data_IF_969323206080
#
_entry.id   IF_969323206080
#
_cell.length_a   1.000
_cell.length_b   1.000
_cell.length_c   1.000
_cell.angle_alpha   90.00
_cell.angle_beta   90.00
_cell.angle_gamma   90.00
#
_symmetry.space_group_name_H-M   'P 1'
#
loop_
_entity.id
_entity.type
_entity.pdbx_description
1 polymer ?
#
# COMPACT_ATOMS: atom_id res chain seq x y z
N UNK A 1 17.21 40.62 29.64
CA UNK A 1 15.73 39.68 29.13
C UNK A 1 15.48 38.34 29.46
N UNK A 2 14.84 38.23 30.63
CA UNK A 2 14.23 37.11 31.09
C UNK A 2 14.96 35.72 30.48
N UNK A 3 15.26 34.97 31.76
CA UNK A 3 15.26 33.49 31.90
C UNK A 3 14.04 33.44 33.02
N UNK A 4 13.07 32.33 32.87
CA UNK A 4 12.82 31.71 33.89
C UNK A 4 12.60 30.13 33.38
N UNK A 5 12.64 28.89 34.03
CA UNK A 5 12.54 28.72 34.95
C UNK A 5 11.41 27.33 35.27
N UNK A 6 11.73 25.72 36.07
CA UNK A 6 11.81 25.99 37.22
C UNK A 6 10.79 25.44 37.69
N UNK A 7 10.41 23.78 38.08
CA UNK A 7 10.10 23.19 39.03
C UNK A 7 8.60 22.30 38.94
N UNK A 8 8.91 21.14 39.20
CA UNK A 8 8.41 20.40 40.17
C UNK A 8 6.58 19.15 39.63
N UNK A 9 6.90 18.29 39.95
CA UNK A 9 5.77 17.05 40.01
C UNK A 9 4.79 17.46 40.92
N UNK A 10 3.35 16.80 40.95
CA UNK A 10 2.89 17.10 41.45
C UNK A 10 1.54 15.37 41.71
N UNK A 11 1.51 14.54 42.50
CA UNK A 11 0.76 13.45 42.42
C UNK A 11 -0.49 13.34 43.59
N UNK A 12 -1.34 13.42 43.05
CA UNK A 12 -2.91 12.69 43.65
C UNK A 12 -3.91 11.78 43.03
N UNK A 13 -4.48 10.82 44.23
CA UNK A 13 -4.69 9.48 43.55
C UNK A 13 -6.14 9.84 43.55
N UNK A 14 -7.19 8.45 43.30
CA UNK A 14 -7.90 8.19 42.42
C UNK A 14 -9.70 8.42 43.45
N UNK A 15 -10.89 8.35 42.44
CA UNK A 15 -12.11 8.76 43.14
C UNK A 15 -12.67 7.04 42.38
N UNK A 16 -13.32 6.69 43.37
CA UNK A 16 -14.34 5.44 42.81
C UNK A 16 -16.14 6.20 43.00
N UNK A 17 -16.43 5.16 42.36
CA UNK A 17 -17.52 5.81 42.06
C UNK A 17 -19.00 4.57 41.67
N UNK A 18 -19.38 3.83 42.98
CA UNK A 18 -20.42 2.82 42.93
C UNK A 18 -21.58 3.40 42.16
N UNK A 19 -22.05 2.47 41.38
CA UNK A 19 -23.59 2.54 41.24
C UNK A 19 -24.03 1.07 40.83
N UNK A 20 -24.81 0.41 41.67
CA UNK A 20 -25.59 -0.79 41.22
C UNK A 20 -26.68 -0.49 40.63
N UNK A 21 -26.98 -1.44 39.86
CA UNK A 21 -28.57 -1.50 39.73
C UNK A 21 -29.11 -2.53 39.32
N UNK A 22 -29.65 -3.84 40.29
CA UNK A 22 -30.88 -4.85 40.80
C UNK A 22 -32.25 -4.58 39.31
N UNK A 23 -31.64 -5.17 38.57
CA UNK A 23 -33.41 -5.60 37.75
C UNK A 23 -33.44 -7.48 37.74
N UNK A 24 -34.57 -7.89 37.89
CA UNK A 24 -35.18 -9.39 38.22
C UNK A 24 -35.58 -9.53 36.69
N UNK A 25 -35.27 -10.91 36.46
CA UNK A 25 -35.79 -11.85 35.56
C UNK A 25 -37.16 -11.55 35.25
N UNK A 26 -37.68 -11.75 34.12
CA UNK A 26 -38.78 -12.60 33.39
C UNK A 26 -38.17 -13.20 32.39
N UNK A 27 -38.54 -14.68 32.13
CA UNK A 27 -39.00 -15.55 31.15
C UNK A 27 -39.88 -15.31 30.47
N UNK A 28 -39.91 -15.86 28.83
CA UNK A 28 -39.19 -17.00 28.25
C UNK A 28 -38.97 -16.65 26.97
N UNK A 29 -38.77 -17.73 25.79
CA UNK A 29 -38.06 -18.05 25.01
C UNK A 29 -38.81 -17.93 23.34
N UNK A 30 -37.53 -17.05 22.17
CA UNK A 30 -37.17 -17.93 21.00
C UNK A 30 -37.36 -17.41 20.31
N UNK A 31 -35.53 -17.18 19.59
CA UNK A 31 -35.08 -17.20 18.55
C UNK A 31 -33.71 -16.58 18.35
N UNK A 32 -33.34 -17.63 17.45
CA UNK A 32 -31.59 -17.68 17.06
C UNK A 32 -30.96 -16.40 16.54
N UNK A 33 -29.94 -15.94 17.23
CA UNK A 33 -29.08 -15.17 16.23
C UNK A 33 -27.13 -16.24 16.78
N UNK A 34 -27.08 -16.09 15.72
CA UNK A 34 -25.54 -16.89 15.88
C UNK A 34 -24.69 -15.71 16.29
N UNK A 35 -24.25 -14.69 17.36
CA UNK A 35 -23.52 -13.89 17.72
C UNK A 35 -22.01 -14.46 17.69
N UNK A 36 -21.06 -14.14 17.09
CA UNK A 36 -19.32 -14.07 17.06
C UNK A 36 -19.14 -13.94 18.20
N UNK A 37 -18.51 -15.18 18.31
CA UNK A 37 -17.36 -14.73 19.65
C UNK A 37 -15.69 -15.01 19.38
N UNK A 38 -15.67 -13.38 19.62
CA UNK A 38 -13.91 -12.78 19.65
C UNK A 38 -13.56 -13.82 20.33
N UNK A 39 -12.11 -14.35 20.01
CA UNK A 39 -11.29 -14.74 20.55
C UNK A 39 -10.03 -13.86 21.50
N UNK A 40 -10.32 -13.51 22.67
CA UNK A 40 -8.88 -13.17 23.43
C UNK A 40 -7.72 -14.03 23.71
N UNK A 41 -7.00 -13.64 23.75
CA UNK A 41 -5.31 -14.13 24.03
C UNK A 41 -5.58 -13.03 25.23
N UNK A 42 -5.01 -13.41 26.10
CA UNK A 42 -4.29 -13.65 27.64
C UNK A 42 -2.65 -13.70 27.50
N UNK A 43 -2.00 -12.64 27.55
CA UNK A 43 -0.88 -12.86 27.79
C UNK A 43 -0.15 -13.05 29.18
N UNK A 44 0.56 -13.89 29.95
CA UNK A 44 0.96 -13.89 31.32
C UNK A 44 2.26 -13.63 31.26
N UNK A 45 3.21 -12.79 31.57
CA UNK A 45 4.56 -12.95 31.92
C UNK A 45 5.00 -13.41 32.96
N UNK A 46 5.91 -14.38 33.44
CA UNK A 46 6.36 -14.44 34.44
C UNK A 46 8.12 -15.25 34.07
N UNK A 47 8.87 -14.37 34.32
CA UNK A 47 10.43 -14.62 33.93
C UNK A 47 11.08 -15.78 33.07
N UNK A 48 11.32 -15.42 32.00
CA UNK A 48 12.34 -15.83 31.44
C UNK A 48 12.48 -17.32 30.64
N UNK A 49 11.61 -17.45 29.67
CA UNK A 49 10.78 -18.68 28.65
C UNK A 49 9.50 -18.56 27.83
N UNK A 50 9.65 -18.64 27.08
CA UNK A 50 8.26 -18.44 25.90
C UNK A 50 7.93 -19.56 25.93
N UNK A 51 7.16 -20.24 25.97
CA UNK A 51 6.29 -21.21 25.36
C UNK A 51 5.30 -21.28 25.32
N UNK A 52 4.15 -21.40 23.58
CA UNK A 52 2.78 -20.97 23.12
C UNK A 52 1.98 -22.70 23.33
N UNK A 53 1.71 -22.66 24.26
CA UNK A 53 0.79 -23.71 24.73
C UNK A 53 -0.77 -23.30 23.98
N UNK A 54 -1.82 -24.07 22.68
CA UNK A 54 -2.97 -24.11 22.95
C UNK A 54 -3.34 -24.95 23.38
N UNK A 55 -4.48 -24.53 24.16
CA UNK A 55 -5.53 -25.51 24.65
C UNK A 55 -6.68 -25.49 24.04
N UNK A 56 -7.30 -27.08 23.22
CA UNK A 56 -8.68 -26.65 23.14
C UNK A 56 -9.59 -27.52 23.93
N UNK A 57 -11.01 -27.00 24.00
CA UNK A 57 -11.66 -27.94 25.05
C UNK A 57 -12.43 -28.85 24.55
N UNK A 58 -11.52 -30.09 25.33
CA UNK A 58 -12.19 -31.36 25.14
C UNK A 58 -13.62 -31.35 25.19
N UNK A 59 -14.23 -31.68 23.76
CA UNK A 59 -15.92 -32.14 23.65
C UNK A 59 -16.19 -33.47 23.63
N UNK A 60 -16.29 -34.17 24.21
CA UNK A 60 -16.59 -35.91 23.98
C UNK A 60 -18.38 -35.69 23.92
N UNK A 61 -18.27 -36.35 22.71
CA UNK A 61 -19.66 -36.87 22.20
C UNK A 61 -21.03 -36.33 21.49
N UNK A 62 -20.62 -36.04 20.32
CA UNK A 62 -22.28 -36.76 19.36
C UNK A 62 -21.20 -37.11 17.88
N UNK A 63 -21.00 -38.62 17.66
CA UNK A 63 -20.64 -38.83 16.34
C UNK A 63 -21.88 -39.78 15.59
N UNK A 64 -22.52 -38.43 14.58
CA UNK A 64 -22.76 -38.94 13.50
C UNK A 64 -23.73 -38.16 12.66
N UNK A 65 -22.56 -37.34 12.42
CA UNK A 65 -23.10 -36.22 10.73
C UNK A 65 -22.59 -35.53 10.19
N UNK A 66 -20.79 -35.73 10.06
CA UNK A 66 -19.59 -35.07 9.66
C UNK A 66 -18.98 -35.75 8.36
N UNK A 67 -20.22 -36.01 7.19
CA UNK A 67 -19.50 -36.59 6.27
C UNK A 67 -19.95 -36.18 4.89
N UNK A 68 -20.65 -35.10 4.94
CA UNK A 68 -21.44 -34.04 3.67
C UNK A 68 -20.78 -32.58 4.22
N UNK A 69 -20.22 -32.42 5.07
CA UNK A 69 -19.97 -31.09 5.54
C UNK A 69 -18.29 -31.23 5.26
N UNK A 70 -17.71 -32.42 4.57
CA UNK A 70 -15.83 -32.02 4.21
C UNK A 70 -15.87 -31.31 2.89
N UNK A 71 -17.22 -32.00 2.08
CA UNK A 71 -16.86 -31.35 0.37
C UNK A 71 -17.09 -29.98 0.42
N UNK A 72 -18.07 -29.31 1.54
CA UNK A 72 -18.09 -27.92 1.48
C UNK A 72 -16.96 -26.81 2.06
N UNK A 73 -16.34 -27.11 2.82
CA UNK A 73 -15.06 -27.16 3.59
C UNK A 73 -14.07 -26.76 2.53
N UNK A 74 -13.96 -28.40 2.03
CA UNK A 74 -12.79 -28.50 1.10
C UNK A 74 -13.46 -27.46 -0.67
N UNK A 75 -14.53 -27.15 -0.59
CA UNK A 75 -15.00 -25.94 -1.77
C UNK A 75 -14.57 -25.00 -1.54
N UNK A 76 -14.86 -24.89 0.05
CA UNK A 76 -14.18 -23.06 0.24
C UNK A 76 -12.98 -22.84 0.68
N UNK A 77 -12.28 -24.17 1.20
CA UNK A 77 -10.68 -24.06 0.88
C UNK A 77 -10.26 -23.77 -0.67
N UNK A 78 -10.43 -24.39 -1.67
CA UNK A 78 -10.17 -24.59 -3.11
C UNK A 78 -10.94 -23.50 -3.65
N UNK A 79 -11.90 -22.64 -2.94
CA UNK A 79 -12.53 -21.16 -3.43
C UNK A 79 -11.28 -19.91 -2.73
N UNK A 80 -11.38 -20.55 -1.58
CA UNK A 80 -10.01 -19.74 -1.15
C UNK A 80 -8.58 -20.09 -1.24
N UNK A 81 -8.29 -20.51 -2.37
CA UNK A 81 -7.19 -21.43 -3.03
C UNK A 81 -6.89 -20.81 -4.14
N UNK A 82 -8.09 -20.03 -5.13
CA UNK A 82 -8.04 -19.40 -6.05
C UNK A 82 -6.91 -18.54 -6.01
N UNK A 83 -5.66 -19.00 -6.49
CA UNK A 83 -4.21 -18.10 -6.29
C UNK A 83 -4.20 -16.99 -6.81
N UNK A 84 -5.53 -15.83 -6.33
CA UNK A 84 -5.64 -14.43 -7.14
C UNK A 84 -4.42 -13.60 -7.52
N UNK A 85 -4.37 -13.66 -8.74
CA UNK A 85 -3.32 -12.89 -9.51
C UNK A 85 -3.17 -11.68 -8.98
N UNK A 86 -1.69 -11.19 -8.23
CA UNK A 86 -1.85 -9.96 -7.87
C UNK A 86 -1.99 -8.90 -8.77
N UNK A 87 -1.60 -8.67 -9.93
CA UNK A 87 -1.59 -8.14 -11.00
C UNK A 87 -2.88 -7.84 -11.54
N UNK A 88 -4.03 -8.58 -11.55
CA UNK A 88 -5.46 -8.99 -12.14
C UNK A 88 -6.15 -7.88 -10.68
N UNK A 89 -6.34 -8.26 -9.54
CA UNK A 89 -6.75 -7.20 -8.43
C UNK A 89 -6.27 -5.77 -8.52
N UNK A 90 -5.42 -5.28 -9.26
CA UNK A 90 -4.92 -3.89 -9.32
C UNK A 90 -4.92 -3.54 -11.37
N UNK A 91 -5.48 -4.38 -11.68
CA UNK A 91 -5.54 -4.56 -13.29
C UNK A 91 -5.97 -2.82 -13.79
N UNK A 92 -7.41 -2.21 -13.36
CA UNK A 92 -8.09 -1.37 -13.76
C UNK A 92 -7.42 0.13 -13.36
N UNK A 93 -6.54 -0.03 -12.23
CA UNK A 93 -6.16 0.93 -11.16
C UNK A 93 -4.37 0.81 -12.02
N UNK A 94 -3.66 0.41 -12.78
CA UNK A 94 -3.25 -0.13 -13.49
C UNK A 94 -3.09 0.37 -14.61
N UNK A 95 -4.02 0.43 -15.27
CA UNK A 95 -4.52 0.77 -16.36
C UNK A 95 -5.13 2.31 -16.94
N UNK A 96 -4.90 3.12 -15.02
CA UNK A 96 -5.34 4.14 -15.09
C UNK A 96 -3.72 5.11 -15.09
N UNK A 97 -2.78 4.07 -13.96
CA UNK A 97 -1.67 4.90 -13.75
C UNK A 97 -1.29 4.57 -15.33
N UNK A 98 -1.06 3.95 -15.86
CA UNK A 98 -0.14 3.89 -17.20
C UNK A 98 -0.48 4.89 -17.93
N UNK A 99 -1.72 5.42 -17.72
CA UNK A 99 -2.26 6.07 -18.90
C UNK A 99 -2.08 8.20 -18.54
N UNK A 100 -2.13 8.29 -16.86
CA UNK A 100 -1.68 9.30 -16.51
C UNK A 100 -0.21 9.34 -16.48
N UNK A 101 0.82 8.33 -16.36
CA UNK A 101 1.93 8.16 -17.33
C UNK A 101 2.56 8.83 -18.24
N UNK A 102 1.53 8.49 -19.27
CA UNK A 102 1.61 8.93 -21.01
C UNK A 102 1.26 10.85 -20.59
N UNK A 103 0.32 10.90 -20.14
CA UNK A 103 -0.27 12.01 -20.00
C UNK A 103 0.81 13.19 -19.56
N UNK A 104 1.47 12.79 -18.49
CA UNK A 104 2.88 13.89 -17.89
C UNK A 104 4.20 13.43 -18.63
N UNK A 105 4.18 12.81 -19.79
CA UNK A 105 5.48 12.90 -20.74
C UNK A 105 5.51 13.40 -21.77
N UNK A 106 4.38 14.27 -22.19
CA UNK A 106 4.03 14.90 -23.16
C UNK A 106 5.28 16.41 -23.19
N UNK A 107 5.93 16.40 -24.44
CA UNK A 107 7.08 17.46 -24.28
C UNK A 107 6.79 18.28 -25.55
N UNK A 108 7.10 19.80 -25.18
CA UNK A 108 6.53 20.89 -26.99
C UNK A 108 7.94 20.13 -27.95
N UNK A 109 8.77 19.89 -27.11
CA UNK A 109 9.92 19.67 -28.24
C UNK A 109 9.50 18.52 -28.52
N UNK A 110 9.51 18.64 -30.29
CA UNK A 110 8.86 16.97 -30.63
C UNK A 110 10.40 15.74 -30.23
N UNK A 111 11.21 15.95 -30.31
CA UNK A 111 12.79 14.85 -30.01
C UNK A 111 12.63 14.55 -28.44
N UNK A 112 12.54 15.35 -27.69
CA UNK A 112 12.48 15.14 -26.13
C UNK A 112 10.90 14.72 -26.01
N UNK A 113 9.75 14.61 -26.96
CA UNK A 113 8.35 14.08 -26.30
C UNK A 113 8.46 12.32 -27.18
N UNK A 114 9.48 12.34 -28.08
CA UNK A 114 9.91 10.64 -28.45
C UNK A 114 10.39 10.14 -27.91
N UNK A 115 11.38 10.83 -26.97
CA UNK A 115 12.69 10.00 -26.36
C UNK A 115 12.25 9.70 -24.79
N UNK A 116 10.99 10.69 -24.63
CA UNK A 116 10.47 10.65 -22.85
C UNK A 116 9.45 9.30 -22.87
N UNK A 117 8.71 9.71 -23.94
CA UNK A 117 7.57 8.30 -24.54
C UNK A 117 7.72 7.17 -24.83
N UNK A 118 9.28 6.71 -25.20
CA UNK A 118 9.94 5.73 -25.37
C UNK A 118 9.68 4.55 -25.11
N UNK A 119 9.49 4.54 -23.08
CA UNK A 119 9.56 3.01 -22.16
C UNK A 119 7.88 3.32 -21.95
N UNK A 120 6.87 4.24 -22.50
CA UNK A 120 5.77 4.50 -21.56
C UNK A 120 4.68 4.24 -23.05
N UNK A 121 5.55 3.91 -24.35
CA UNK A 121 4.63 3.36 -24.96
C UNK A 121 4.15 2.09 -24.83
N UNK A 122 2.45 1.46 -25.91
CA UNK A 122 2.18 0.26 -25.23
C UNK A 122 2.83 -0.95 -25.99
N UNK A 123 3.08 -1.94 -25.45
CA UNK A 123 3.79 -3.02 -25.34
C UNK A 123 5.49 -3.01 -25.27
N UNK A 124 5.81 -2.02 -24.80
CA UNK A 124 7.51 -1.47 -24.65
C UNK A 124 7.56 -1.03 -22.83
N UNK A 125 6.20 -1.40 -22.35
CA UNK A 125 5.81 -0.97 -21.03
C UNK A 125 6.32 -1.88 -19.87
N UNK A 126 7.22 -2.07 -19.03
CA UNK A 126 7.67 -3.17 -18.67
C UNK A 126 6.50 -3.87 -17.53
N UNK A 127 7.21 -4.79 -16.79
CA UNK A 127 6.05 -5.10 -15.70
C UNK A 127 5.35 -4.76 -14.63
N UNK A 128 5.24 -4.02 -14.52
CA UNK A 128 4.69 -2.79 -13.42
C UNK A 128 4.72 -2.91 -12.35
N UNK A 129 5.77 -3.94 -11.81
CA UNK A 129 5.84 -4.71 -10.23
C UNK A 129 5.77 -3.29 -9.49
N UNK A 130 6.42 -2.54 -9.37
CA UNK A 130 6.24 -1.63 -8.46
C UNK A 130 4.76 -1.14 -8.26
N UNK A 131 4.42 0.11 -9.49
CA UNK A 131 3.01 0.40 -9.42
C UNK A 131 2.11 -0.58 -8.41
N UNK A 132 2.18 -1.73 -8.92
CA UNK A 132 1.39 -3.28 -8.20
C UNK A 132 1.16 -3.79 -7.03
N UNK A 133 2.65 -3.35 -6.69
CA UNK A 133 3.15 -3.53 -5.10
C UNK A 133 2.39 -2.37 -4.16
N UNK A 134 2.64 -1.14 -4.65
CA UNK A 134 2.31 0.00 -4.31
C UNK A 134 0.86 0.06 -3.96
N UNK A 135 -0.18 -0.23 -5.07
CA UNK A 135 -1.61 -0.19 -4.97
C UNK A 135 -1.84 -1.41 -4.11
N UNK A 136 -1.37 -2.42 -4.31
CA UNK A 136 -1.74 -3.74 -3.14
C UNK A 136 -1.52 -3.26 -1.64
N UNK A 137 -0.28 -2.62 -1.40
CA UNK A 137 0.22 -1.96 -0.14
C UNK A 137 -0.65 -1.46 0.41
N UNK A 138 -1.05 0.39 -0.47
CA UNK A 138 -2.48 1.28 -0.23
C UNK A 138 -3.54 0.22 0.43
N UNK A 139 -4.23 -0.50 -0.51
CA UNK A 139 -5.22 -1.45 0.05
C UNK A 139 -5.26 -2.24 1.09
N UNK A 140 -3.83 -2.65 1.42
CA UNK A 140 -3.94 -2.92 2.87
C UNK A 140 -3.94 -2.01 3.86
N UNK A 141 -3.38 -0.80 4.04
CA UNK A 141 -3.45 0.25 5.06
C UNK A 141 -4.69 0.80 5.15
N UNK A 142 -5.15 0.90 4.10
CA UNK A 142 -6.76 1.41 3.93
C UNK A 142 -8.01 0.57 4.62
N UNK A 143 -7.83 -0.53 4.96
CA UNK A 143 -8.51 -1.80 5.76
C UNK A 143 -8.69 -1.28 7.15
N UNK A 144 -8.00 -0.06 7.89
CA UNK A 144 -8.21 -0.51 9.39
C UNK A 144 -8.58 1.33 9.67
N UNK A 145 -9.15 2.07 8.63
CA UNK A 145 -9.82 3.40 9.01
C UNK A 145 -11.28 3.00 9.33
N UNK A 146 -11.74 2.94 10.60
CA UNK A 146 -13.31 2.95 10.65
C UNK A 146 -14.23 4.22 10.36
N UNK A 147 -14.67 4.46 9.34
CA UNK A 147 -15.17 5.46 9.41
C UNK A 147 -16.28 5.63 10.56
N UNK A 148 -16.40 6.47 10.99
CA UNK A 148 -17.55 7.10 12.13
C UNK A 148 -18.60 7.61 11.44
N UNK A 149 -19.49 6.59 11.43
CA UNK A 149 -21.11 6.83 10.84
C UNK A 149 -20.75 8.36 11.07
N UNK A 150 -21.31 9.29 9.64
CA UNK A 150 -21.57 10.20 9.68
C UNK A 150 -21.40 11.18 8.47
N UNK A 151 -22.48 11.10 7.87
CA UNK A 151 -22.60 12.30 6.36
C UNK A 151 -21.49 12.59 5.68
N UNK A 152 -21.65 11.59 4.21
CA UNK A 152 -21.37 11.56 2.48
C UNK A 152 -20.04 11.68 2.52
N UNK A 153 -19.39 12.46 4.02
CA UNK A 153 -17.74 13.31 3.33
C UNK A 153 -17.02 11.93 3.50
N UNK A 154 -17.22 10.73 4.35
CA UNK A 154 -15.94 9.87 4.16
C UNK A 154 -15.47 9.07 2.65
N UNK A 155 -16.35 9.13 1.74
CA UNK A 155 -15.93 8.77 0.41
C UNK A 155 -15.73 9.64 -0.20
N UNK A 156 -15.61 10.81 -0.05
CA UNK A 156 -15.12 11.87 -0.82
C UNK A 156 -13.44 11.75 -0.11
N UNK A 157 -13.20 11.65 0.86
CA UNK A 157 -11.96 11.62 1.72
C UNK A 157 -10.73 10.10 0.94
N UNK A 158 -11.82 9.06 1.09
CA UNK A 158 -11.22 7.69 0.47
C UNK A 158 -10.80 8.14 -0.61
N UNK A 159 -11.71 8.51 -1.51
CA UNK A 159 -11.32 8.94 -3.08
C UNK A 159 -10.15 9.82 -3.14
N UNK A 160 -10.01 10.95 -2.67
CA UNK A 160 -8.76 12.12 -2.90
C UNK A 160 -7.99 11.02 -2.18
N UNK A 161 -7.60 10.14 -0.90
CA UNK A 161 -6.90 9.48 -0.18
C UNK A 161 -6.21 8.68 -1.36
N UNK A 162 -6.44 7.54 -1.89
CA UNK A 162 -7.12 6.71 -2.74
C UNK A 162 -6.03 7.07 -4.03
N UNK A 163 -6.82 8.44 -4.82
CA UNK A 163 -6.12 9.21 -5.88
C UNK A 163 -4.45 9.71 -5.81
N UNK A 164 -4.13 9.99 -4.59
CA UNK A 164 -2.98 10.65 -3.78
C UNK A 164 -1.58 9.23 -3.65
N UNK A 165 -2.15 8.02 -3.21
CA UNK A 165 -2.01 6.96 -3.36
C UNK A 165 -1.24 6.49 -4.84
N UNK A 166 -2.10 6.17 -5.70
CA UNK A 166 -1.63 6.57 -7.35
C UNK A 166 -0.92 7.01 -7.68
N UNK A 167 -0.57 8.51 -7.60
CA UNK A 167 0.10 9.23 -8.01
C UNK A 167 1.90 8.81 -7.40
N UNK A 168 1.87 8.23 -6.00
CA UNK A 168 2.90 7.82 -5.58
C UNK A 168 3.25 6.74 -6.65
N UNK A 169 2.49 6.13 -7.18
CA UNK A 169 2.96 4.85 -7.78
C UNK A 169 3.25 5.19 -9.07
N UNK A 170 2.63 6.50 -9.66
CA UNK A 170 3.01 7.33 -10.79
C UNK A 170 4.60 7.91 -11.18
N UNK A 171 4.53 8.64 -9.68
CA UNK A 171 5.97 9.17 -9.49
C UNK A 171 6.96 8.10 -9.26
N UNK A 172 6.94 7.00 -8.56
CA UNK A 172 7.68 5.92 -8.27
C UNK A 172 8.17 5.24 -9.84
N UNK A 173 7.11 4.85 -10.74
CA UNK A 173 7.34 4.29 -12.15
C UNK A 173 8.61 5.27 -13.02
N UNK A 174 7.95 6.73 -13.09
CA UNK A 174 8.43 7.72 -13.84
C UNK A 174 9.91 7.70 -13.24
N UNK A 175 10.49 7.56 -12.13
CA UNK A 175 11.94 7.76 -11.41
C UNK A 175 12.54 6.33 -11.90
N UNK A 176 11.64 5.05 -11.90
CA UNK A 176 12.14 3.76 -12.42
C UNK A 176 12.73 4.29 -14.23
N UNK A 177 11.92 4.50 -14.79
CA UNK A 177 12.15 4.78 -16.07
C UNK A 177 13.14 5.77 -16.16
N UNK A 178 13.54 6.65 -15.59
CA UNK A 178 14.85 7.53 -15.48
C UNK A 178 15.88 6.96 -15.27
N UNK A 179 15.82 6.08 -14.46
CA UNK A 179 17.10 5.51 -14.06
C UNK A 179 17.46 4.34 -15.17
N UNK A 180 16.30 3.53 -15.60
CA UNK A 180 16.74 2.62 -16.67
C UNK A 180 17.57 3.66 -17.77
N UNK A 181 17.08 5.01 -18.00
CA UNK A 181 17.35 5.69 -19.06
C UNK A 181 19.00 5.99 -18.46
N UNK A 182 19.40 6.22 -17.86
CA UNK A 182 20.69 6.63 -16.94
C UNK A 182 21.76 5.47 -16.72
N UNK A 183 21.16 4.00 -17.04
CA UNK A 183 21.86 2.76 -16.78
C UNK A 183 22.45 2.11 -18.74
N UNK A 184 21.42 2.39 -19.23
CA UNK A 184 21.43 2.30 -20.33
C UNK A 184 22.63 3.00 -20.96
N UNK A 185 22.94 4.78 -20.57
CA UNK A 185 24.39 5.71 -20.99
C UNK A 185 24.95 4.85 -20.56
N UNK A 186 25.08 4.52 -18.96
CA UNK A 186 26.26 4.39 -17.86
C UNK A 186 26.73 2.88 -18.91
N UNK A 187 26.27 2.06 -19.22
CA UNK A 187 26.25 0.46 -19.45
C UNK A 187 26.87 0.35 -20.85
N UNK A 188 26.78 1.43 -21.55
CA UNK A 188 26.60 1.39 -23.46
C UNK A 188 25.61 0.52 -23.31
N UNK A 189 24.49 0.07 -23.23
CA UNK A 189 23.42 -1.15 -23.36
C UNK A 189 22.98 -0.58 -24.62
N UNK A 190 22.93 -1.96 -25.89
CA UNK A 190 22.69 -1.92 -26.37
C UNK A 190 20.79 -2.23 -26.82
N UNK A 191 20.38 -3.09 -26.03
CA UNK A 191 19.02 -2.92 -25.90
C UNK A 191 18.28 -2.94 -24.17
N UNK A 192 17.28 -2.79 -24.56
CA UNK A 192 16.42 -2.64 -23.36
C UNK A 192 14.95 -3.21 -23.10
N UNK A 193 14.11 -4.02 -22.48
CA UNK A 193 13.46 -4.70 -22.74
C UNK A 193 12.47 -5.60 -24.36
N UNK A 194 14.27 -5.85 -24.78
CA UNK A 194 13.67 -6.85 -25.57
C UNK A 194 13.85 -6.02 -27.65
N UNK A 195 13.72 -4.87 -27.17
CA UNK A 195 13.97 -3.92 -28.43
C UNK A 195 15.29 -2.89 -27.70
N UNK A 196 15.55 -1.68 -29.16
CA UNK A 196 16.79 -1.13 -29.04
C UNK A 196 16.66 -0.15 -27.19
N UNK A 197 17.87 0.00 -26.94
CA UNK A 197 17.82 0.93 -25.63
C UNK A 197 17.70 2.19 -26.28
N UNK A 198 17.19 3.17 -25.33
CA UNK A 198 17.06 4.48 -25.99
C UNK A 198 18.61 5.73 -26.39
N UNK A 199 19.61 5.14 -25.63
CA UNK A 199 20.88 5.82 -26.41
C UNK A 199 21.30 5.02 -27.55
N UNK A 200 21.29 3.98 -27.87
CA UNK A 200 21.74 3.69 -29.13
C UNK A 200 20.66 3.71 -30.20
N UNK A 201 19.39 3.98 -30.48
CA UNK A 201 18.48 4.55 -31.19
C UNK A 201 18.79 5.63 -31.14
N UNK A 202 18.71 6.39 -30.20
CA UNK A 202 18.63 8.10 -30.07
C UNK A 202 19.65 8.95 -29.78
N UNK A 203 21.11 7.93 -29.30
CA UNK A 203 22.15 8.81 -28.97
C UNK A 203 22.20 8.93 -27.06
N UNK A 204 23.13 9.03 -26.58
CA UNK A 204 23.55 9.64 -25.31
C UNK A 204 22.83 10.81 -24.86
N UNK A 205 23.33 12.07 -25.92
CA UNK A 205 22.86 13.06 -25.46
C UNK A 205 21.15 13.38 -25.30
N UNK A 206 20.47 12.49 -26.03
CA UNK A 206 18.87 13.02 -26.10
C UNK A 206 18.53 11.51 -24.75
N UNK A 207 19.12 10.62 -24.43
CA UNK A 207 18.50 9.59 -23.53
C UNK A 207 18.87 10.45 -21.90
N UNK A 208 19.96 11.27 -22.06
CA UNK A 208 20.23 11.87 -21.18
C UNK A 208 19.28 13.02 -20.57
N UNK A 209 19.03 13.53 -21.65
CA UNK A 209 18.09 15.21 -21.58
C UNK A 209 16.54 14.33 -21.28
N UNK A 210 16.40 13.07 -21.57
CA UNK A 210 14.99 12.24 -21.57
C UNK A 210 15.00 12.04 -19.93
N UNK A 211 15.89 11.52 -19.54
CA UNK A 211 16.47 11.08 -18.32
C UNK A 211 15.79 12.18 -17.31
N UNK A 212 16.61 13.77 -17.61
CA UNK A 212 16.51 14.33 -16.56
C UNK A 212 14.86 15.15 -17.12
N UNK A 213 14.47 15.28 -17.98
CA UNK A 213 12.89 15.60 -18.28
C UNK A 213 11.87 14.80 -17.47
N UNK A 214 12.07 13.10 -17.47
CA UNK A 214 10.76 12.40 -16.67
C UNK A 214 11.84 12.61 -15.13
N UNK A 215 12.51 12.95 -14.74
CA UNK A 215 13.03 13.36 -13.32
C UNK A 215 12.27 14.96 -12.69
N UNK A 216 12.21 16.02 -13.21
CA UNK A 216 12.17 16.97 -13.58
C UNK A 216 10.51 16.57 -13.25
N UNK A 217 9.72 16.14 -13.79
CA UNK A 217 7.89 15.72 -14.11
C UNK A 217 7.84 15.08 -13.06
N UNK A 218 8.82 13.71 -11.97
CA UNK A 218 8.45 13.38 -10.98
C UNK A 218 8.43 14.52 -9.99
N UNK A 219 9.81 15.31 -10.20
CA UNK A 219 9.63 16.22 -8.76
C UNK A 219 8.67 16.83 -8.93
N UNK A 220 8.16 17.88 -9.74
CA UNK A 220 6.31 18.45 -9.84
C UNK A 220 5.23 17.30 -9.05
N UNK A 221 5.39 16.37 -9.81
CA UNK A 221 4.23 15.54 -8.86
C UNK A 221 4.16 15.60 -7.82
N UNK A 222 5.48 15.31 -7.37
CA UNK A 222 6.01 15.05 -6.07
C UNK A 222 5.34 15.93 -4.98
N UNK A 223 5.91 17.24 -5.26
CA UNK A 223 5.16 18.94 -5.44
C UNK A 223 4.22 18.80 -4.92
N UNK A 224 3.28 18.54 -5.89
CA UNK A 224 1.76 18.40 -5.82
C UNK A 224 0.87 18.09 -5.03
N UNK A 225 1.44 16.46 -4.46
CA UNK A 225 0.96 15.47 -3.39
C UNK A 225 1.05 16.74 -1.84
N UNK A 226 1.44 17.78 -1.62
CA UNK A 226 1.75 18.56 -0.61
C UNK A 226 2.15 18.23 0.55
N UNK A 227 2.90 17.11 0.96
CA UNK A 227 3.20 16.46 1.41
C UNK A 227 4.97 16.40 1.81
N UNK A 228 5.57 17.27 2.70
CA UNK A 228 6.80 17.02 2.23
C UNK A 228 7.54 15.65 3.14
N UNK A 229 6.90 14.89 4.24
CA UNK A 229 7.30 13.40 5.01
C UNK A 229 7.89 12.83 3.07
N UNK A 230 6.83 13.02 2.61
CA UNK A 230 6.79 12.15 0.94
C UNK A 230 7.93 12.34 0.14
N UNK A 231 7.68 13.89 -0.09
CA UNK A 231 9.02 14.42 -0.74
C UNK A 231 10.58 13.89 0.23
N UNK A 232 10.34 14.44 1.27
CA UNK A 232 12.09 14.00 1.45
C UNK A 232 12.11 12.26 1.33
N UNK A 233 11.08 11.35 1.96
CA UNK A 233 11.55 9.81 1.28
C UNK A 233 12.03 9.71 0.34
N UNK A 234 11.22 10.13 -0.69
CA UNK A 234 11.24 9.82 -2.13
C UNK A 234 12.87 10.62 -2.32
N UNK A 235 12.93 12.06 -2.12
CA UNK A 235 14.72 12.32 -2.17
C UNK A 235 15.31 11.40 -1.78
N UNK A 236 15.02 11.15 -0.50
CA UNK A 236 16.35 10.21 -0.08
C UNK A 236 16.57 8.21 -1.03
N UNK A 237 15.26 8.17 -1.29
CA UNK A 237 15.44 6.81 -2.46
C UNK A 237 16.53 8.10 -3.71
N UNK A 238 16.28 8.32 -4.38
CA UNK A 238 16.48 8.73 -5.33
C UNK A 238 18.35 9.34 -5.48
N UNK A 239 18.39 9.83 -4.03
CA UNK A 239 19.88 9.68 -3.52
C UNK A 239 20.54 8.66 -4.03
N UNK A 240 20.08 7.52 -2.33
CA UNK A 240 20.49 6.33 -2.96
C UNK A 240 20.47 5.75 -3.61
N UNK A 241 19.86 5.77 -5.21
CA UNK A 241 20.11 5.46 -6.38
C UNK A 241 21.31 6.25 -7.36
N UNK A 242 21.17 7.32 -6.49
CA UNK A 242 22.81 7.94 -7.57
C UNK A 242 24.01 7.24 -7.32
N UNK A 243 24.18 6.87 -5.86
CA UNK A 243 25.68 6.33 -5.23
C UNK A 243 25.65 5.06 -5.21
N UNK A 244 24.93 3.98 -5.50
CA UNK A 244 24.74 2.56 -5.73
C UNK A 244 25.62 1.87 -7.12
N UNK A 245 26.17 2.84 -8.05
CA UNK A 245 26.61 2.36 -9.30
C UNK A 245 28.42 3.07 -8.94
#
# INVERSE_FOLDING_TARGET
MLFCGGFSRIRTTPRKSLFGFVLSRRTDPSLFLLSNQYVYSTIKVRSGRETLSWSFPSLLGLGRQIHQSSSLIEMARHFLQKQLDPFSLVSDELSLVANRLRAMVIAEVPKLASAAEYFFKLGVEGKRFRPTVLLLMATALNVHIPEPVGDGVGDFVTTELRTRQQSIAEITEMIHVANLLHDDVLDDADKRRGIGSLNAVMGNKLAVLARDFLLSRACVALVALKNTEVVSLIATVVENWLWVK
#
